data_IF_360182136201
#
_entry.id   IF_360182136201
#
_cell.length_a   1.000
_cell.length_b   1.000
_cell.length_c   1.000
_cell.angle_alpha   90.00
_cell.angle_beta   90.00
_cell.angle_gamma   90.00
#
_symmetry.space_group_name_H-M   'P 1'
#
loop_
_entity.id
_entity.type
_entity.pdbx_description
1 polymer ?
#
# COMPACT_ATOMS: atom_id res chain seq x y z
N UNK A 1 29.85 12.98 -35.72
CA UNK A 1 28.97 12.24 -35.89
C UNK A 1 29.17 10.63 -35.95
N UNK A 2 29.96 10.21 -36.15
CA UNK A 2 31.11 8.72 -35.47
C UNK A 2 30.70 8.73 -33.86
N UNK A 3 31.25 9.30 -33.67
CA UNK A 3 31.39 9.65 -31.92
C UNK A 3 30.32 9.89 -31.35
N UNK A 4 29.93 10.78 -31.63
CA UNK A 4 28.21 10.64 -31.29
C UNK A 4 27.45 9.42 -31.35
N UNK A 5 27.52 8.83 -32.06
CA UNK A 5 26.58 7.86 -32.64
C UNK A 5 27.02 6.41 -31.57
N UNK A 6 28.39 6.85 -31.57
CA UNK A 6 28.94 5.93 -30.42
C UNK A 6 28.34 5.63 -28.73
N UNK A 7 28.58 7.29 -28.56
CA UNK A 7 28.49 7.31 -27.35
C UNK A 7 26.36 7.23 -26.88
N UNK A 8 25.97 7.47 -27.96
CA UNK A 8 24.64 7.15 -27.99
C UNK A 8 24.08 5.58 -27.80
N UNK A 9 25.17 4.89 -28.24
CA UNK A 9 24.86 3.36 -28.45
C UNK A 9 25.29 2.98 -26.81
N UNK A 10 26.15 3.55 -26.28
CA UNK A 10 26.95 3.20 -25.01
C UNK A 10 25.47 3.41 -24.34
N UNK A 11 25.13 4.77 -24.14
CA UNK A 11 24.09 4.95 -23.12
C UNK A 11 22.87 4.27 -23.60
N UNK A 12 22.48 3.91 -24.52
CA UNK A 12 21.22 2.73 -24.41
C UNK A 12 21.85 1.58 -23.94
N UNK A 13 22.49 0.96 -24.36
CA UNK A 13 23.17 -0.29 -23.35
C UNK A 13 23.30 -0.10 -21.82
N UNK A 14 23.55 0.68 -21.36
CA UNK A 14 23.68 1.20 -20.38
C UNK A 14 22.34 1.59 -19.43
N UNK A 15 21.21 1.83 -20.18
CA UNK A 15 20.00 2.21 -19.97
C UNK A 15 19.11 0.55 -19.82
N UNK A 16 19.61 -0.33 -20.77
CA UNK A 16 18.99 -1.59 -20.88
C UNK A 16 19.40 -2.09 -19.91
N UNK A 17 20.58 -2.13 -19.62
CA UNK A 17 21.07 -3.47 -18.14
C UNK A 17 20.74 -2.88 -16.83
N UNK A 18 20.16 -1.08 -16.95
CA UNK A 18 19.93 -0.62 -15.56
C UNK A 18 18.41 -0.87 -15.57
N UNK A 19 17.87 -0.84 -16.26
CA UNK A 19 16.20 -1.76 -16.56
C UNK A 19 16.22 -3.21 -16.51
N UNK A 20 16.85 -3.95 -16.85
CA UNK A 20 17.24 -5.25 -16.77
C UNK A 20 17.01 -5.54 -15.00
N UNK A 21 18.18 -4.92 -14.54
CA UNK A 21 18.67 -4.96 -12.87
C UNK A 21 17.31 -4.39 -11.84
N UNK A 22 17.07 -3.72 -12.38
CA UNK A 22 15.52 -3.03 -11.87
C UNK A 22 14.38 -3.93 -12.40
N UNK A 23 14.39 -4.32 -13.27
CA UNK A 23 12.98 -5.69 -13.15
C UNK A 23 13.37 -6.59 -11.79
N UNK A 24 14.42 -7.00 -12.34
CA UNK A 24 15.09 -8.74 -11.24
C UNK A 24 15.03 -8.35 -10.18
N UNK A 25 15.55 -6.86 -9.59
CA UNK A 25 15.34 -6.83 -8.01
C UNK A 25 13.48 -6.40 -7.74
N UNK A 26 12.93 -6.21 -8.64
CA UNK A 26 11.72 -6.21 -8.39
C UNK A 26 10.89 -7.22 -8.40
N UNK A 27 11.02 -8.11 -9.23
CA UNK A 27 10.79 -9.51 -9.29
C UNK A 27 11.30 -10.51 -8.30
N UNK A 28 12.46 -10.02 -7.57
CA UNK A 28 13.30 -10.69 -6.24
C UNK A 28 12.13 -10.12 -5.01
N UNK A 29 11.84 -8.97 -5.12
CA UNK A 29 11.24 -7.90 -3.89
C UNK A 29 9.43 -8.80 -3.89
N UNK A 30 8.82 -8.73 -4.95
CA UNK A 30 7.80 -9.19 -5.23
C UNK A 30 7.10 -11.08 -4.84
N UNK A 31 8.78 -11.79 -5.50
CA UNK A 31 8.96 -13.06 -5.31
C UNK A 31 8.82 -13.55 -3.12
N UNK A 32 9.76 -12.79 -2.75
CA UNK A 32 9.95 -12.84 -1.59
C UNK A 32 8.74 -11.89 -0.68
N UNK A 33 7.96 -11.76 -0.59
CA UNK A 33 6.37 -10.99 -0.36
C UNK A 33 5.52 -11.80 -0.48
N UNK A 34 5.61 -12.70 -1.66
CA UNK A 34 4.50 -13.80 -2.05
C UNK A 34 4.11 -14.40 -0.87
N UNK A 35 5.09 -14.43 0.61
CA UNK A 35 4.45 -14.90 1.34
C UNK A 35 3.12 -14.93 1.99
N UNK A 36 3.02 -15.25 3.35
CA UNK A 36 1.79 -15.14 4.23
C UNK A 36 1.51 -13.39 4.86
N UNK A 37 0.57 -13.05 4.31
CA UNK A 37 0.39 -11.14 4.19
C UNK A 37 0.40 -10.70 5.74
N UNK A 38 0.41 -12.25 6.61
CA UNK A 38 0.80 -11.40 7.95
C UNK A 38 1.84 -11.09 8.28
N UNK A 39 3.33 -11.70 7.92
CA UNK A 39 4.16 -11.97 8.22
C UNK A 39 4.72 -10.32 7.90
N UNK A 40 4.18 -9.14 7.22
CA UNK A 40 4.54 -8.65 6.75
C UNK A 40 3.53 -7.12 7.00
N UNK A 41 2.67 -7.71 7.86
CA UNK A 41 1.93 -6.46 8.58
C UNK A 41 3.05 -6.27 9.65
N UNK A 42 4.01 -5.18 9.41
CA UNK A 42 4.89 -4.36 10.79
C UNK A 42 3.64 -3.79 11.46
N UNK A 43 3.86 -4.72 12.75
CA UNK A 43 2.97 -4.13 14.23
C UNK A 43 3.51 -2.76 14.50
N UNK A 44 3.32 -1.70 14.14
CA UNK A 44 4.01 -0.68 14.54
C UNK A 44 2.79 0.00 15.47
N UNK A 45 3.36 0.16 16.80
CA UNK A 45 2.51 0.56 17.50
C UNK A 45 2.03 1.81 17.44
N UNK A 46 1.19 2.48 16.45
CA UNK A 46 0.83 3.76 17.12
C UNK A 46 -0.07 4.10 17.86
N UNK A 47 0.92 4.99 18.96
CA UNK A 47 0.06 5.39 20.14
C UNK A 47 -0.88 5.40 19.29
N UNK A 48 -2.05 5.22 19.56
CA UNK A 48 -3.41 5.47 20.22
C UNK A 48 -4.03 6.42 21.02
N UNK A 49 -4.20 7.46 21.11
CA UNK A 49 -4.83 8.69 21.93
C UNK A 49 -5.98 7.72 22.77
N UNK A 50 -5.57 6.82 23.64
CA UNK A 50 -6.76 6.38 24.39
C UNK A 50 -7.60 7.70 25.10
N UNK A 51 -8.51 7.95 24.69
CA UNK A 51 -9.63 8.65 25.06
C UNK A 51 -10.65 7.83 25.78
N UNK A 52 -10.45 7.99 27.71
CA UNK A 52 -10.99 6.94 28.59
C UNK A 52 -12.69 7.73 28.78
N UNK A 53 -13.39 8.33 27.84
CA UNK A 53 -14.50 8.47 27.67
C UNK A 53 -15.38 7.47 27.31
N UNK A 54 -16.15 7.00 28.38
CA UNK A 54 -16.89 5.69 28.45
C UNK A 54 -18.64 6.03 27.43
N UNK A 55 -18.90 7.34 27.28
CA UNK A 55 -19.90 7.66 26.73
C UNK A 55 -19.62 7.83 24.99
N UNK A 56 -18.11 8.06 24.69
CA UNK A 56 -18.01 8.27 23.30
C UNK A 56 -17.59 6.53 22.62
N UNK A 57 -17.47 5.75 23.53
CA UNK A 57 -17.16 4.67 23.25
C UNK A 57 -18.58 3.85 22.64
N UNK A 58 -19.40 3.51 24.06
CA UNK A 58 -20.52 3.03 23.89
C UNK A 58 -21.36 4.15 22.44
N UNK A 59 -21.22 5.24 22.45
CA UNK A 59 -21.51 5.60 20.83
C UNK A 59 -21.09 4.92 19.43
N UNK A 60 -20.00 4.98 19.92
CA UNK A 60 -19.19 4.33 18.14
C UNK A 60 -19.75 2.59 18.19
N UNK A 61 -20.56 2.43 19.36
CA UNK A 61 -20.44 0.40 19.51
C UNK A 61 -22.18 0.70 19.23
N UNK A 62 -22.80 1.40 19.32
CA UNK A 62 -24.19 1.25 18.81
C UNK A 62 -24.92 1.41 17.76
N UNK A 63 -24.90 0.42 17.06
CA UNK A 63 -25.24 -0.04 15.26
C UNK A 63 -26.74 0.88 15.62
N UNK A 64 -27.37 1.62 16.03
CA UNK A 64 -28.22 2.58 15.85
C UNK A 64 -27.63 3.33 15.35
N UNK A 65 -27.36 4.24 15.67
CA UNK A 65 -26.09 5.15 15.16
C UNK A 65 -26.17 5.74 13.62
N UNK A 66 -25.64 3.85 13.29
CA UNK A 66 -25.54 4.01 11.73
C UNK A 66 -26.47 4.17 11.28
N UNK A 67 -26.27 5.08 9.64
CA UNK A 67 -27.51 4.99 8.74
C UNK A 67 -27.57 3.87 7.76
N UNK A 68 -28.59 4.20 7.04
CA UNK A 68 -28.63 2.69 6.17
C UNK A 68 -28.37 3.88 4.77
N UNK A 69 -27.34 2.91 4.17
CA UNK A 69 -26.62 3.24 2.78
C UNK A 69 -27.75 3.61 1.87
N UNK A 70 -27.43 4.57 0.74
CA UNK A 70 -28.74 4.88 -0.60
C UNK A 70 -28.91 3.91 -1.01
N UNK A 71 -27.99 3.37 -1.46
CA UNK A 71 -27.69 1.92 -2.91
C UNK A 71 -28.96 0.10 -2.20
N UNK A 72 -28.19 0.53 -0.95
CA UNK A 72 -28.83 -0.83 -0.28
C UNK A 72 -29.10 -0.50 1.22
N UNK A 73 -30.24 -0.83 1.65
CA UNK A 73 -31.05 -0.41 3.12
C UNK A 73 -30.50 -1.54 4.35
N UNK A 74 -29.71 -2.70 3.68
CA UNK A 74 -29.49 -4.08 4.48
C UNK A 74 -27.57 -3.40 5.12
N UNK A 75 -27.09 -2.87 4.40
CA UNK A 75 -25.59 -1.89 4.24
C UNK A 75 -25.80 -0.79 5.14
N UNK A 76 -25.55 -1.22 6.76
CA UNK A 76 -25.08 0.35 7.43
C UNK A 76 -23.54 0.65 7.29
N UNK A 77 -23.74 2.19 7.39
CA UNK A 77 -22.26 2.77 7.29
C UNK A 77 -22.94 4.57 8.17
N UNK A 78 -21.25 4.47 9.07
CA UNK A 78 -20.92 5.90 10.13
C UNK A 78 -20.77 6.89 8.79
N UNK A 79 -21.54 7.82 9.04
CA UNK A 79 -21.78 9.26 8.46
C UNK A 79 -20.05 9.97 8.52
#
# INVERSE_FOLDING_TARGET
MWHEARANEKRIKELMVDHKKRAERRRAFYESRLGDPKQLLRVIGSSAKLYPDAEQFYYHENPGNLMPWQGNTDIRIDR
#
